data_IF_649540006818
#
_entry.id   IF_649540006818
#
_cell.length_a   1.000
_cell.length_b   1.000
_cell.length_c   1.000
_cell.angle_alpha   90.00
_cell.angle_beta   90.00
_cell.angle_gamma   90.00
#
_symmetry.space_group_name_H-M   'P 1'
#
loop_
_entity.id
_entity.type
_entity.pdbx_description
1 polymer ?
#
# COMPACT_ATOMS: atom_id res chain seq x y z
N UNK A 1 21.10 -13.46 -23.99
CA UNK A 1 19.79 -13.64 -23.94
C UNK A 1 18.87 -13.88 -22.92
N UNK A 2 18.33 -12.71 -22.48
CA UNK A 2 17.62 -13.14 -21.02
C UNK A 2 16.36 -13.66 -21.28
N UNK A 3 16.24 -14.89 -20.65
CA UNK A 3 14.62 -15.08 -20.56
C UNK A 3 13.67 -14.16 -20.30
N UNK A 4 12.47 -13.43 -20.97
CA UNK A 4 11.64 -12.76 -20.54
C UNK A 4 11.18 -13.69 -19.39
N UNK A 5 11.33 -13.28 -18.47
CA UNK A 5 10.49 -14.34 -16.74
C UNK A 5 9.34 -13.65 -16.94
N UNK A 6 8.28 -14.14 -17.81
CA UNK A 6 6.58 -13.82 -17.54
C UNK A 6 6.38 -14.48 -16.37
N UNK A 7 6.37 -12.94 -14.83
CA UNK A 7 5.71 -13.92 -13.58
C UNK A 7 4.42 -14.77 -13.74
N UNK A 8 3.90 -15.32 -13.78
CA UNK A 8 2.53 -16.23 -13.95
C UNK A 8 1.53 -14.72 -12.81
N UNK A 9 0.42 -14.47 -13.28
CA UNK A 9 -0.43 -13.88 -12.08
C UNK A 9 -0.83 -15.12 -10.84
N UNK A 10 -1.30 -14.14 -9.82
CA UNK A 10 -1.70 -14.36 -8.68
C UNK A 10 -3.15 -15.65 -9.34
N UNK A 11 -3.10 -17.06 -8.78
CA UNK A 11 -4.14 -17.63 -8.49
C UNK A 11 -5.68 -17.24 -8.29
N UNK A 12 -6.65 -17.45 -8.62
CA UNK A 12 -7.97 -16.60 -7.96
C UNK A 12 -8.07 -17.27 -7.22
N UNK A 13 -7.56 -18.01 -5.44
CA UNK A 13 -6.95 -18.23 -4.11
C UNK A 13 -6.46 -17.27 -3.80
N UNK A 14 -5.55 -17.05 -4.38
CA UNK A 14 -4.41 -16.32 -3.65
C UNK A 14 -4.55 -14.53 -4.04
N UNK A 15 -5.44 -14.38 -5.10
CA UNK A 15 -5.95 -13.06 -5.32
C UNK A 15 -7.05 -12.63 -4.47
N UNK A 16 -8.24 -13.69 -4.37
CA UNK A 16 -8.97 -13.37 -2.97
C UNK A 16 -8.40 -13.39 -1.81
N UNK A 17 -7.41 -14.37 -1.25
CA UNK A 17 -6.59 -13.92 0.10
C UNK A 17 -5.91 -12.71 0.25
N UNK A 18 -5.24 -12.41 -1.10
CA UNK A 18 -4.69 -10.76 -0.90
C UNK A 18 -5.33 -9.61 -0.56
N UNK A 19 -6.75 -9.70 -1.68
CA UNK A 19 -7.66 -8.74 -1.21
C UNK A 19 -8.31 -8.32 0.16
N UNK A 20 -8.37 -10.08 0.49
CA UNK A 20 -8.81 -10.02 2.07
C UNK A 20 -7.63 -9.32 3.15
N UNK A 21 -6.49 -9.49 3.29
CA UNK A 21 -5.35 -8.71 3.60
C UNK A 21 -5.56 -7.58 3.20
N UNK A 22 -5.12 -6.61 2.06
CA UNK A 22 -5.14 -5.31 1.83
C UNK A 22 -6.29 -4.81 2.41
N UNK A 23 -7.93 -5.57 2.60
CA UNK A 23 -9.28 -4.94 3.53
C UNK A 23 -9.03 -4.72 4.82
N UNK A 24 -7.70 -5.80 5.24
CA UNK A 24 -7.08 -5.75 6.79
C UNK A 24 -6.42 -4.58 6.73
N UNK A 25 -5.50 -3.67 6.22
CA UNK A 25 -4.67 -3.21 6.09
C UNK A 25 -5.02 -1.38 5.72
N UNK A 26 -6.29 -1.58 4.96
CA UNK A 26 -6.74 -0.33 4.99
C UNK A 26 -8.49 -0.38 4.71
N UNK A 27 -9.24 -0.98 5.73
CA UNK A 27 -10.48 -1.46 5.52
C UNK A 27 -11.20 -0.13 4.46
N UNK A 28 -12.73 -0.61 4.30
CA UNK A 28 -13.59 0.33 3.69
C UNK A 28 -14.04 1.14 4.89
N UNK A 29 -14.26 2.51 4.61
CA UNK A 29 -14.94 3.82 4.86
C UNK A 29 -15.84 3.34 5.65
N UNK A 30 -16.74 3.48 6.81
CA UNK A 30 -17.65 3.19 7.36
C UNK A 30 -18.87 3.94 6.60
N UNK A 31 -18.72 5.42 5.87
CA UNK A 31 -19.35 6.01 5.33
C UNK A 31 -19.98 5.33 4.00
N UNK A 32 -18.92 4.62 3.85
CA UNK A 32 -19.26 4.06 2.26
C UNK A 32 -18.51 4.56 0.73
N UNK A 33 -17.82 5.78 1.40
CA UNK A 33 -17.35 6.91 0.02
C UNK A 33 -16.13 6.28 -0.49
N UNK A 34 -15.04 5.61 0.41
CA UNK A 34 -13.90 5.09 0.11
C UNK A 34 -14.21 3.20 0.21
N UNK A 35 -13.58 2.17 -0.82
CA UNK A 35 -13.68 1.51 -1.00
C UNK A 35 -12.12 1.09 0.22
N UNK A 36 -12.21 -0.47 0.72
CA UNK A 36 -11.20 -0.87 1.12
C UNK A 36 -9.86 -0.84 0.24
N UNK A 37 -8.71 -1.44 0.75
CA UNK A 37 -7.61 -1.20 -0.23
C UNK A 37 -7.79 -2.89 -1.58
N UNK A 38 -8.29 -3.79 -0.77
CA UNK A 38 -9.21 -5.25 -1.45
C UNK A 38 -10.24 -4.42 -2.32
N UNK A 39 -10.79 -3.85 -1.66
CA UNK A 39 -11.86 -3.77 -3.01
C UNK A 39 -11.49 -2.35 -3.92
N UNK A 40 -10.74 -1.52 -3.62
CA UNK A 40 -10.38 -0.82 -4.81
C UNK A 40 -9.41 -1.63 -5.82
N UNK A 41 -9.39 -2.68 -5.76
CA UNK A 41 -9.03 -3.28 -6.52
C UNK A 41 -7.23 -4.03 -6.69
N UNK A 42 -6.79 -3.03 -5.04
CA UNK A 42 -4.94 -2.86 -5.48
C UNK A 42 -4.63 -4.46 -5.84
N UNK A 43 -4.99 -5.50 -5.96
CA UNK A 43 -4.00 -6.57 -6.30
C UNK A 43 -3.50 -6.78 -7.38
N UNK A 44 -4.54 -6.14 -8.32
CA UNK A 44 -3.80 -5.64 -9.19
C UNK A 44 -1.94 -4.53 -9.51
N UNK A 45 -2.44 -4.02 -8.74
CA UNK A 45 -0.90 -3.02 -8.25
C UNK A 45 0.03 -3.89 -7.80
N UNK A 46 -0.33 -4.96 -7.06
CA UNK A 46 0.72 -5.20 -6.35
C UNK A 46 1.22 -6.44 -7.03
N UNK A 47 0.22 -7.06 -8.14
CA UNK A 47 1.05 -7.77 -9.35
C UNK A 47 1.86 -6.93 -10.21
N UNK A 48 1.71 -5.54 -10.36
CA UNK A 48 2.71 -4.50 -10.90
C UNK A 48 3.96 -4.40 -10.51
N UNK A 49 3.94 -4.33 -8.97
CA UNK A 49 5.13 -3.98 -7.98
C UNK A 49 5.94 -5.50 -8.06
N UNK A 50 5.36 -6.64 -8.36
CA UNK A 50 6.24 -7.76 -8.67
C UNK A 50 7.08 -7.97 -9.33
N UNK A 51 6.25 -7.65 -10.67
CA UNK A 51 6.88 -7.58 -11.96
C UNK A 51 8.20 -6.84 -12.36
N UNK A 52 7.75 -5.71 -11.41
CA UNK A 52 9.18 -4.68 -11.20
C UNK A 52 10.22 -5.27 -10.05
N UNK A 53 9.56 -6.04 -9.14
CA UNK A 53 10.69 -6.74 -8.05
C UNK A 53 10.18 -7.97 -8.12
N UNK A 54 10.39 -9.08 -9.06
CA UNK A 54 10.20 -10.45 -8.82
C UNK A 54 10.49 -11.06 -7.57
N UNK A 55 11.46 -10.74 -6.80
CA UNK A 55 11.96 -11.60 -5.46
C UNK A 55 10.69 -11.30 -4.35
N UNK A 56 9.52 -10.37 -4.97
CA UNK A 56 8.32 -10.24 -3.57
C UNK A 56 7.51 -11.24 -3.50
N UNK A 57 7.11 -12.08 -5.02
CA UNK A 57 6.06 -12.78 -5.35
C UNK A 57 6.90 -14.53 -4.31
N UNK A 58 7.56 -14.61 -4.18
CA UNK A 58 8.00 -15.99 -3.38
C UNK A 58 7.40 -14.98 -1.85
N UNK A 59 7.93 -14.25 -1.34
CA UNK A 59 7.40 -13.42 0.03
C UNK A 59 6.06 -13.59 0.12
N UNK A 60 5.14 -12.78 -1.00
CA UNK A 60 3.97 -12.36 -0.90
C UNK A 60 3.14 -14.39 -0.82
N UNK A 61 3.22 -15.11 -1.85
CA UNK A 61 3.04 -16.73 -2.42
C UNK A 61 3.33 -17.26 -0.76
N UNK A 62 4.18 -17.25 -0.41
CA UNK A 62 4.47 -18.46 0.77
C UNK A 62 3.77 -17.29 2.11
N UNK A 63 3.89 -16.42 2.11
CA UNK A 63 3.07 -15.20 3.30
C UNK A 63 1.10 -16.43 3.11
N UNK A 64 0.97 -15.89 1.75
CA UNK A 64 -0.81 -16.41 1.92
C UNK A 64 -1.15 -17.65 1.96
N UNK A 65 0.40 -18.64 1.70
CA UNK A 65 -0.25 -20.27 1.82
C UNK A 65 -0.27 -20.35 3.54
N UNK A 66 1.12 -19.58 4.02
CA UNK A 66 0.88 -19.78 5.29
C UNK A 66 -0.17 -19.32 6.27
N UNK A 67 -0.48 -18.13 5.69
CA UNK A 67 -1.77 -17.78 6.68
C UNK A 67 -2.94 -18.83 6.07
N UNK A 68 -3.38 -19.20 5.04
CA UNK A 68 -4.34 -20.18 4.92
C UNK A 68 -4.00 -21.64 5.82
N UNK A 69 -2.87 -21.75 5.74
CA UNK A 69 -2.33 -22.73 6.68
C UNK A 69 -3.18 -22.83 8.34
N UNK A 70 -2.98 -21.83 8.78
CA UNK A 70 -2.85 -21.05 10.08
C UNK A 70 -4.43 -20.84 10.06
N UNK A 71 -5.32 -20.31 9.23
CA UNK A 71 -6.99 -20.36 9.03
C UNK A 71 -7.14 -21.38 8.92
N UNK A 72 -7.01 -22.36 8.46
CA UNK A 72 -7.91 -24.09 8.28
C UNK A 72 -7.46 -24.60 9.37
N UNK A 73 -6.70 -24.13 10.23
CA UNK A 73 -6.90 -25.04 11.85
C UNK A 73 -8.06 -24.16 12.82
N UNK A 74 -8.28 -23.12 12.05
CA UNK A 74 -9.95 -22.59 13.14
C UNK A 74 -10.65 -22.64 12.21
N UNK A 75 -10.90 -22.34 10.66
CA UNK A 75 -11.87 -22.62 10.15
C UNK A 75 -11.92 -23.35 8.60
N UNK A 76 -12.20 -24.34 8.51
CA UNK A 76 -11.97 -25.25 7.42
C UNK A 76 -12.11 -24.56 5.99
N UNK A 77 -13.35 -23.74 6.12
CA UNK A 77 -13.59 -22.73 4.95
C UNK A 77 -12.32 -22.10 4.58
N UNK A 78 -11.07 -21.76 5.29
CA UNK A 78 -9.90 -21.04 5.07
C UNK A 78 -9.90 -19.39 5.48
N UNK A 79 -8.71 -18.94 5.33
CA UNK A 79 -8.28 -17.34 5.94
C UNK A 79 -9.92 -16.38 5.31
N UNK A 80 -10.39 -16.41 3.93
CA UNK A 80 -11.31 -15.36 3.40
C UNK A 80 -12.65 -15.36 4.44
N UNK A 81 -12.71 -16.56 5.17
CA UNK A 81 -14.28 -17.11 5.72
C UNK A 81 -14.00 -16.58 7.28
N UNK A 82 -12.83 -15.99 7.75
CA UNK A 82 -12.89 -15.48 9.24
C UNK A 82 -13.39 -14.28 9.36
N UNK A 83 -13.65 -13.70 11.06
CA UNK A 83 -14.21 -12.65 10.79
C UNK A 83 -12.64 -11.61 10.96
N UNK A 84 -13.58 -10.47 10.86
CA UNK A 84 -12.18 -9.10 11.00
C UNK A 84 -11.53 -9.26 12.10
N UNK A 85 -11.60 -9.43 13.21
CA UNK A 85 -10.79 -9.85 14.90
C UNK A 85 -10.08 -11.36 14.07
N UNK A 86 -10.50 -12.32 13.87
CA UNK A 86 -9.53 -13.40 13.79
C UNK A 86 -8.93 -13.29 12.67
N UNK A 87 -8.90 -12.36 11.60
CA UNK A 87 -8.08 -12.25 10.52
C UNK A 87 -7.25 -11.22 11.19
N UNK A 88 -7.42 -10.40 12.00
CA UNK A 88 -6.01 -9.26 12.49
C UNK A 88 -5.02 -10.47 13.93
N UNK A 89 -5.51 -11.46 14.13
CA UNK A 89 -5.14 -12.00 15.33
C UNK A 89 -3.87 -12.93 14.30
N UNK A 90 -4.76 -13.33 12.98
CA UNK A 90 -3.57 -14.66 12.43
C UNK A 90 -2.43 -13.13 11.77
N UNK A 91 -2.89 -12.34 11.37
CA UNK A 91 -1.90 -11.32 10.45
C UNK A 91 -0.93 -11.02 11.84
N UNK A 92 -1.23 -10.89 12.79
CA UNK A 92 -0.39 -10.45 13.75
C UNK A 92 0.56 -11.78 14.38
N UNK A 93 0.25 -12.56 14.35
CA UNK A 93 0.58 -13.84 14.98
C UNK A 93 1.93 -14.21 13.35
N UNK A 94 1.07 -14.29 12.50
CA UNK A 94 2.30 -14.76 11.11
C UNK A 94 3.36 -12.97 10.90
N UNK A 95 3.32 -12.35 11.82
CA UNK A 95 4.16 -11.03 11.65
C UNK A 95 5.58 -11.64 12.55
N UNK A 96 5.15 -12.17 13.47
CA UNK A 96 6.28 -12.59 13.98
C UNK A 96 6.77 -14.17 13.68
N UNK A 97 5.98 -14.72 12.77
CA UNK A 97 7.18 -15.53 12.03
C UNK A 97 7.56 -15.52 10.81
N UNK A 98 7.16 -14.51 9.97
CA UNK A 98 7.37 -14.31 8.97
C UNK A 98 7.61 -12.39 8.77
N UNK A 99 9.14 -11.73 8.94
CA UNK A 99 9.04 -10.31 8.68
C UNK A 99 9.05 -9.89 7.35
N UNK A 100 8.70 -10.15 6.53
CA UNK A 100 8.76 -9.79 5.24
C UNK A 100 7.53 -9.88 4.71
N UNK A 101 6.79 -10.52 4.87
CA UNK A 101 5.59 -10.33 4.12
C UNK A 101 4.30 -9.47 4.46
N UNK A 102 3.71 -9.22 5.65
CA UNK A 102 3.49 -8.37 6.07
C UNK A 102 3.65 -6.93 6.17
N UNK A 103 4.94 -6.48 6.48
CA UNK A 103 5.51 -5.31 6.44
C UNK A 103 5.49 -5.06 4.82
N UNK A 104 6.12 -5.60 3.46
CA UNK A 104 6.00 -5.70 2.52
C UNK A 104 4.41 -5.40 1.83
N UNK A 105 3.74 -5.78 2.52
CA UNK A 105 2.12 -5.77 1.42
C UNK A 105 2.11 -4.03 2.29
N UNK A 106 1.71 -4.23 3.94
CA UNK A 106 1.41 -2.56 4.36
C UNK A 106 2.27 -1.77 3.43
N UNK A 107 3.66 -1.55 3.22
CA UNK A 107 4.42 -0.45 1.85
C UNK A 107 3.53 -0.61 0.48
N UNK A 108 3.28 -1.66 0.14
CA UNK A 108 2.42 -1.48 -1.04
C UNK A 108 1.12 -1.05 -1.17
N UNK A 109 0.48 -1.05 -0.37
CA UNK A 109 -0.72 -1.02 0.03
C UNK A 109 -0.83 0.35 0.09
N UNK A 110 -0.10 1.21 0.95
CA UNK A 110 0.15 2.50 1.25
C UNK A 110 0.29 3.22 0.21
N UNK A 111 1.31 2.80 -0.75
CA UNK A 111 1.99 3.81 -2.25
C UNK A 111 0.54 3.66 -2.83
N UNK A 112 0.05 2.17 -3.22
CA UNK A 112 -1.38 2.13 -3.89
C UNK A 112 -2.51 2.45 -3.73
N UNK A 113 -2.76 2.74 -2.47
CA UNK A 113 -3.82 3.31 -2.17
C UNK A 113 -4.08 5.00 -2.39
N UNK A 114 -3.20 5.24 -1.57
CA UNK A 114 -3.14 7.01 -1.36
C UNK A 114 -2.23 7.50 -2.97
N UNK A 115 -2.14 6.64 -4.27
CA UNK A 115 -2.11 7.22 -5.74
C UNK A 115 -3.18 6.78 -6.44
N UNK A 116 -4.28 6.11 -6.02
CA UNK A 116 -4.98 5.99 -6.81
C UNK A 116 -6.18 6.98 -6.91
N UNK A 117 -6.57 7.99 -7.81
CA UNK A 117 -7.16 8.96 -8.08
C UNK A 117 -8.43 9.12 -7.62
N UNK A 118 -9.13 7.82 -7.46
CA UNK A 118 -10.67 7.88 -6.93
C UNK A 118 -10.39 8.12 -5.54
N UNK A 119 -9.90 7.30 -4.82
CA UNK A 119 -8.92 8.05 -3.59
C UNK A 119 -8.38 9.56 -2.96
N UNK A 120 -7.54 9.82 -4.22
CA UNK A 120 -7.18 11.17 -4.49
C UNK A 120 -8.40 12.18 -4.05
N UNK A 121 -9.32 11.80 -5.10
CA UNK A 121 -10.18 12.83 -5.38
C UNK A 121 -11.10 12.87 -4.16
N UNK A 122 -11.56 11.75 -3.19
CA UNK A 122 -12.40 11.61 -2.22
C UNK A 122 -11.99 12.04 -1.24
N UNK A 123 -10.56 12.38 -1.17
CA UNK A 123 -9.75 13.22 0.15
C UNK A 123 -9.83 14.74 0.17
N UNK A 124 -10.79 14.99 -1.23
CA UNK A 124 -11.14 16.37 -1.90
C UNK A 124 -9.65 17.06 -1.94
N UNK A 125 -8.78 15.94 -2.64
CA UNK A 125 -7.22 16.53 -3.05
C UNK A 125 -7.12 16.99 -4.71
N UNK A 126 -7.39 17.46 -5.15
CA UNK A 126 -6.62 17.12 -6.51
C UNK A 126 -5.70 16.88 -6.79
N UNK A 127 -6.72 15.68 -7.49
CA UNK A 127 -5.84 14.67 -8.53
C UNK A 127 -5.10 14.69 -9.61
N UNK A 128 -4.00 15.99 -9.16
CA UNK A 128 -3.12 16.61 -10.56
C UNK A 128 -1.88 16.25 -9.52
N UNK A 129 -0.73 16.30 -10.72
CA UNK A 129 1.06 16.85 -10.04
C UNK A 129 0.68 18.30 -9.51
N UNK A 130 1.55 18.38 -8.41
CA UNK A 130 1.69 19.85 -8.05
C UNK A 130 2.50 20.54 -9.23
N UNK A 131 3.06 20.33 -10.03
CA UNK A 131 3.74 20.88 -10.57
C UNK A 131 3.13 21.05 -12.11
N UNK A 132 2.59 22.28 -12.83
CA UNK A 132 3.34 23.48 -12.51
C UNK A 132 2.82 24.23 -11.26
N UNK A 133 1.00 24.15 -11.21
CA UNK A 133 0.21 25.33 -10.98
C UNK A 133 1.05 25.28 -8.96
N UNK A 134 1.76 24.25 -8.34
CA UNK A 134 1.77 24.29 -7.05
C UNK A 134 0.25 23.64 -6.21
N UNK A 135 0.31 23.60 -4.80
CA UNK A 135 -1.15 23.59 -3.89
C UNK A 135 -0.92 25.50 -3.32
N UNK A 136 -2.14 25.51 -3.09
CA UNK A 136 -2.34 26.80 -2.29
C UNK A 136 -2.26 26.83 -0.99
N UNK A 137 -1.01 27.70 -0.14
CA UNK A 137 -0.05 27.65 1.05
C UNK A 137 -0.95 28.79 1.74
N UNK A 138 -1.25 28.40 3.50
CA UNK A 138 -1.69 29.52 4.35
C UNK A 138 -0.39 30.53 4.30
N UNK A 139 -0.84 31.68 4.31
CA UNK A 139 0.06 32.76 3.78
C UNK A 139 1.19 32.08 5.42
N UNK A 140 2.38 32.14 5.23
CA UNK A 140 3.99 32.26 5.99
C UNK A 140 4.06 33.10 6.72
N UNK A 141 4.33 32.79 8.11
CA UNK A 141 5.48 34.29 8.38
C UNK A 141 6.35 34.21 7.78
N UNK A 142 6.41 35.54 6.87
CA UNK A 142 7.96 35.93 6.57
C UNK A 142 8.94 36.20 6.73
N UNK A 143 8.71 36.80 8.04
CA UNK A 143 9.25 37.02 9.17
C UNK A 143 10.55 36.02 9.70
N UNK A 144 10.45 34.99 9.44
CA UNK A 144 11.40 33.88 9.96
C UNK A 144 12.60 33.59 9.03
N UNK A 145 12.47 34.43 7.44
CA UNK A 145 13.21 34.70 6.80
C UNK A 145 14.23 36.12 6.84
N UNK A 146 14.27 36.40 7.77
CA UNK A 146 14.74 37.91 8.16
C UNK A 146 16.17 38.06 7.84
N UNK A 147 16.60 36.79 8.68
CA UNK A 147 18.33 36.16 9.21
C UNK A 147 18.76 35.76 8.40
N UNK A 148 18.03 35.12 6.88
CA UNK A 148 18.42 34.78 5.81
C UNK A 148 18.80 35.56 5.32
N UNK A 149 17.69 36.68 4.91
CA UNK A 149 18.35 37.79 3.81
C UNK A 149 18.81 38.68 4.23
N UNK A 150 19.39 38.98 5.69
CA UNK A 150 20.05 39.94 5.69
C UNK A 150 21.51 38.86 5.99
N UNK A 151 21.92 37.64 5.44
CA UNK A 151 23.29 37.56 5.20
C UNK A 151 24.02 37.86 4.33
N UNK A 152 25.03 38.16 3.99
CA UNK A 152 26.09 38.63 3.00
C UNK A 152 25.88 37.73 1.99
N UNK A 153 26.39 38.02 0.64
CA UNK A 153 25.82 37.45 -0.53
C UNK A 153 27.65 36.37 -0.39
N UNK A 154 27.18 34.93 -0.32
CA UNK A 154 27.83 33.78 -0.15
C UNK A 154 29.02 33.53 -1.44
N UNK A 155 28.20 34.37 -2.74
CA UNK A 155 28.76 33.45 -3.84
C UNK A 155 29.87 35.50 -4.26
N UNK A 156 30.99 34.83 -5.54
CA UNK A 156 31.36 35.81 -6.02
C UNK A 156 30.60 37.09 -7.14
N UNK A 157 30.70 37.79 -7.35
CA UNK A 157 29.85 38.61 -8.48
C UNK A 157 31.41 38.16 -9.15
N UNK A 158 30.40 37.60 -10.47
CA UNK A 158 31.35 37.30 -11.79
C UNK A 158 31.51 38.73 -12.62
#
# INVERSE_FOLDING_TARGET
MSEEMIHPRFSDHEERALATVLDQIIPPRSDGRLPGAGGLGLVRHIEQVVQQAPHLRPVIVQGLSALDKLARSRNPAGFVALSSQDKSELLSQLTASQQGFLPSLIFHTYVGYYQDARVVEALGLEARPPFPKGHEMEPNDLSLLDPVRQRPKLYRQG
#
